data_IF_390879223238
#
_entry.id   IF_390879223238
#
_cell.length_a   1.000
_cell.length_b   1.000
_cell.length_c   1.000
_cell.angle_alpha   90.00
_cell.angle_beta   90.00
_cell.angle_gamma   90.00
#
_symmetry.space_group_name_H-M   'P 1'
#
loop_
_entity.id
_entity.type
_entity.pdbx_description
1 polymer ?
#
# COMPACT_ATOMS: atom_id res chain seq x y z
N UNK A 1 6.16 26.70 16.29
CA UNK A 1 5.32 25.78 17.05
C UNK A 1 5.99 24.35 16.92
N UNK A 2 6.19 23.95 17.69
CA UNK A 2 6.73 22.79 17.79
C UNK A 2 5.45 21.51 17.88
N UNK A 3 5.54 20.90 16.77
CA UNK A 3 4.30 19.84 16.31
C UNK A 3 4.35 18.96 17.15
N UNK A 4 3.27 18.27 18.39
CA UNK A 4 3.50 17.74 19.18
C UNK A 4 3.04 16.46 18.90
N UNK A 5 4.15 15.34 18.30
CA UNK A 5 3.36 14.23 18.06
C UNK A 5 2.90 12.95 19.05
N UNK A 6 2.34 12.23 18.71
CA UNK A 6 1.63 10.80 19.58
C UNK A 6 2.81 10.42 20.55
N UNK A 7 2.74 10.37 21.75
CA UNK A 7 3.49 9.43 22.63
C UNK A 7 3.40 7.68 22.70
N UNK A 8 2.16 7.39 22.39
CA UNK A 8 1.54 6.19 22.41
C UNK A 8 0.97 5.61 21.13
N UNK A 9 1.81 5.38 20.26
CA UNK A 9 1.80 4.64 18.86
C UNK A 9 1.57 3.53 19.51
N UNK A 10 0.49 2.86 18.84
CA UNK A 10 -0.08 1.65 18.77
C UNK A 10 0.99 0.74 17.88
N UNK A 11 1.33 -0.80 17.99
CA UNK A 11 1.89 -1.46 17.18
C UNK A 11 0.66 -1.99 15.56
N UNK A 12 1.07 -1.36 14.66
CA UNK A 12 0.62 -1.56 13.61
C UNK A 12 -0.31 -3.33 13.31
N UNK A 13 -1.28 -3.73 13.14
CA UNK A 13 -2.07 -4.77 12.93
C UNK A 13 -1.62 -5.19 11.25
N UNK A 14 -1.56 -6.31 10.73
CA UNK A 14 -2.23 -6.61 9.41
C UNK A 14 -3.50 -5.68 9.15
N UNK A 15 -3.54 -5.36 7.61
CA UNK A 15 -4.51 -3.95 7.18
C UNK A 15 -4.73 -2.76 8.28
N UNK A 16 -3.65 -2.54 8.88
CA UNK A 16 -3.32 -0.85 8.84
C UNK A 16 -2.50 -0.50 8.04
N UNK A 17 -2.83 1.14 7.58
CA UNK A 17 -1.77 1.74 6.65
C UNK A 17 -1.05 2.70 8.07
N UNK A 18 0.23 2.57 6.97
CA UNK A 18 1.32 3.24 7.45
C UNK A 18 1.76 4.97 6.70
N UNK A 19 1.52 6.05 6.93
CA UNK A 19 1.64 6.88 6.35
C UNK A 19 3.34 7.76 6.61
N UNK A 20 3.85 8.01 5.51
CA UNK A 20 4.96 9.00 5.61
C UNK A 20 4.61 10.17 6.24
N UNK A 21 5.71 10.82 7.12
CA UNK A 21 5.20 12.07 7.83
C UNK A 21 6.10 13.06 6.47
N UNK A 22 5.39 14.12 6.19
CA UNK A 22 5.83 14.98 5.73
C UNK A 22 7.15 15.01 4.84
N UNK A 23 7.90 14.76 5.84
CA UNK A 23 9.74 15.37 5.64
C UNK A 23 10.11 14.09 6.09
N UNK A 24 9.70 13.83 5.86
CA UNK A 24 10.67 12.22 5.54
C UNK A 24 11.54 12.09 4.40
N UNK A 25 12.91 12.13 5.10
CA UNK A 25 14.18 12.40 3.95
C UNK A 25 14.33 10.93 3.09
N UNK A 26 13.27 10.23 2.96
CA UNK A 26 13.57 8.95 2.01
C UNK A 26 12.69 9.20 0.80
N UNK A 27 13.78 8.99 -0.32
CA UNK A 27 13.02 9.31 -1.90
C UNK A 27 12.00 8.03 -2.16
N UNK A 28 12.41 7.31 -1.55
CA UNK A 28 11.39 5.44 -1.66
C UNK A 28 9.97 6.24 -1.65
N UNK A 29 10.05 6.86 0.14
CA UNK A 29 8.59 6.86 0.68
C UNK A 29 8.58 8.26 1.18
N UNK A 30 8.56 9.29 0.38
CA UNK A 30 8.10 10.61 0.07
C UNK A 30 6.99 10.44 -0.43
N UNK A 31 5.82 11.15 0.58
CA UNK A 31 3.83 11.12 0.61
C UNK A 31 3.49 9.52 0.22
N UNK A 32 4.36 8.00 0.33
CA UNK A 32 3.69 6.97 0.62
C UNK A 32 2.43 6.66 1.97
N UNK A 33 2.18 5.76 1.21
CA UNK A 33 1.15 5.29 2.32
C UNK A 33 1.25 3.64 1.73
N UNK A 34 1.71 2.94 3.15
CA UNK A 34 1.48 1.22 2.95
C UNK A 34 0.72 0.99 3.62
N UNK A 35 0.34 -0.28 2.88
CA UNK A 35 -0.69 -1.04 3.46
C UNK A 35 0.03 -2.34 4.57
N UNK A 36 0.01 -2.29 5.52
CA UNK A 36 0.73 -3.57 6.28
C UNK A 36 -0.13 -5.10 5.82
N UNK A 37 0.99 -5.83 5.12
CA UNK A 37 -0.09 -7.07 4.92
C UNK A 37 0.47 -8.35 6.04
N UNK A 38 1.25 -8.04 6.65
CA UNK A 38 1.23 -8.99 7.58
C UNK A 38 2.81 -8.33 8.36
N UNK A 39 2.28 -8.96 9.68
CA UNK A 39 3.09 -8.29 11.36
C UNK A 39 3.53 -8.96 12.29
N UNK A 40 4.52 -9.92 11.87
CA UNK A 40 4.39 -10.69 13.29
C UNK A 40 5.80 -11.03 13.80
N UNK A 41 6.45 -11.72 14.42
CA UNK A 41 7.59 -12.25 15.09
C UNK A 41 9.00 -11.81 14.62
N UNK A 42 8.71 -11.99 13.37
CA UNK A 42 10.01 -12.34 12.11
C UNK A 42 10.07 -11.08 11.08
N UNK A 43 9.72 -10.06 11.43
CA UNK A 43 9.04 -8.61 10.87
C UNK A 43 7.84 -7.91 10.41
N UNK A 44 7.71 -6.81 9.55
CA UNK A 44 6.90 -6.11 8.74
C UNK A 44 6.90 -5.99 7.57
N UNK A 45 5.73 -6.96 6.73
CA UNK A 45 5.71 -6.32 5.49
C UNK A 45 4.91 -5.82 5.18
N UNK A 46 5.00 -4.81 3.67
CA UNK A 46 3.83 -3.88 3.68
C UNK A 46 3.75 -3.55 2.28
N UNK A 47 3.36 -3.20 1.91
CA UNK A 47 2.72 -2.18 -0.14
C UNK A 47 2.64 -1.10 -0.03
N UNK A 48 3.40 -0.44 -0.45
CA UNK A 48 3.10 0.78 -0.71
C UNK A 48 2.08 0.84 -1.93
N UNK A 49 0.60 1.21 -1.26
CA UNK A 49 -0.39 1.62 -2.07
C UNK A 49 -0.61 2.89 -3.33
N UNK A 50 0.25 3.52 -3.38
CA UNK A 50 -0.12 5.02 -3.85
C UNK A 50 1.39 5.46 -4.62
N UNK A 51 1.48 4.52 -5.71
CA UNK A 51 2.72 4.23 -6.50
C UNK A 51 2.72 4.02 -7.80
N UNK A 52 2.36 4.70 -8.76
CA UNK A 52 1.83 3.23 -10.06
C UNK A 52 3.11 3.56 -10.64
N UNK A 53 3.56 2.87 -11.46
CA UNK A 53 4.43 2.99 -12.59
C UNK A 53 3.62 2.88 -13.60
N UNK A 54 4.64 2.70 -15.28
CA UNK A 54 3.71 2.90 -16.56
C UNK A 54 3.86 1.09 -16.65
N UNK A 55 5.32 0.26 -16.09
CA UNK A 55 5.06 -1.06 -16.13
C UNK A 55 3.53 -1.58 -16.31
N UNK A 56 3.80 -2.95 -17.49
CA UNK A 56 2.47 -3.93 -17.88
C UNK A 56 3.08 -5.43 -17.56
N UNK A 57 1.45 -6.25 -16.40
CA UNK A 57 1.59 -7.45 -16.07
C UNK A 57 2.48 -8.38 -16.95
N UNK A 58 1.94 -8.08 -18.14
CA UNK A 58 2.49 -8.93 -19.33
C UNK A 58 3.84 -8.97 -20.02
N UNK A 59 4.68 -7.52 -19.77
CA UNK A 59 5.60 -6.80 -19.94
C UNK A 59 6.85 -7.88 -19.21
N UNK A 60 6.81 -7.83 -17.73
CA UNK A 60 7.20 -8.30 -16.35
C UNK A 60 7.37 -9.38 -16.45
N UNK A 61 5.63 -9.89 -16.39
CA UNK A 61 5.48 -11.50 -16.41
C UNK A 61 6.51 -12.33 -17.69
N UNK A 62 6.91 -11.89 -18.76
CA UNK A 62 7.31 -11.95 -20.21
C UNK A 62 6.24 -13.18 -20.96
N UNK A 63 4.85 -13.58 -20.97
CA UNK A 63 3.83 -14.13 -21.28
C UNK A 63 2.49 -13.34 -21.66
N UNK A 64 1.97 -13.82 -22.99
CA UNK A 64 0.76 -13.18 -23.33
C UNK A 64 -0.60 -13.55 -22.35
N UNK A 65 -1.01 -12.71 -21.62
CA UNK A 65 -2.32 -12.76 -21.20
C UNK A 65 -3.23 -11.70 -21.38
N UNK A 66 -4.27 -13.03 -22.29
CA UNK A 66 -5.74 -12.70 -22.46
C UNK A 66 -6.30 -11.49 -21.02
N UNK A 67 -6.31 -10.39 -21.29
CA UNK A 67 -6.83 -9.56 -20.08
C UNK A 67 -8.28 -9.67 -20.25
N UNK A 68 -8.79 -9.65 -21.50
CA UNK A 68 -9.97 -9.20 -21.59
C UNK A 68 -10.23 -7.62 -21.14
N UNK A 69 -9.67 -6.97 -21.78
CA UNK A 69 -9.87 -5.31 -20.96
C UNK A 69 -8.94 -5.12 -20.43
N UNK A 70 -8.45 -5.94 -19.31
CA UNK A 70 -7.62 -5.04 -17.96
C UNK A 70 -6.31 -5.06 -18.82
N UNK A 71 -6.28 -3.60 -17.69
CA UNK A 71 -4.87 -2.75 -18.44
C UNK A 71 -3.66 -3.39 -17.75
N UNK A 72 -3.82 -4.16 -16.60
CA UNK A 72 -2.59 -4.79 -16.21
C UNK A 72 -1.33 -3.76 -15.32
N UNK A 73 -1.61 -2.78 -15.06
CA UNK A 73 -1.08 -1.46 -14.55
C UNK A 73 -0.15 -2.10 -13.35
N UNK A 74 1.05 -1.97 -13.02
CA UNK A 74 2.09 -2.42 -11.71
C UNK A 74 2.29 -1.22 -10.87
N UNK A 75 2.16 -1.22 -9.92
CA UNK A 75 2.35 -0.37 -8.55
C UNK A 75 3.97 -0.84 -8.54
N UNK A 76 4.71 0.02 -7.54
CA UNK A 76 5.72 -0.15 -7.09
C UNK A 76 5.39 -0.20 -5.52
N UNK A 77 5.60 -2.06 -4.92
CA UNK A 77 5.45 -2.07 -3.78
C UNK A 77 6.46 -1.35 -2.45
N UNK A 78 7.10 -1.58 -3.12
CA UNK A 78 8.87 -1.01 -2.02
C UNK A 78 10.12 -1.27 -2.59
N UNK A 79 10.77 -1.16 -2.26
CA UNK A 79 12.33 -1.17 -2.50
C UNK A 79 13.27 -2.63 -2.52
N UNK A 80 12.38 -3.29 -1.61
CA UNK A 80 12.92 -4.95 -1.72
C UNK A 80 11.95 -5.57 -2.81
N UNK A 81 13.31 -6.76 -3.28
CA UNK A 81 12.87 -7.52 -4.34
C UNK A 81 11.82 -7.65 -5.05
N UNK A 82 12.01 -6.04 -5.90
CA UNK A 82 11.38 -5.40 -6.85
C UNK A 82 11.29 -6.55 -8.19
N UNK A 83 11.73 -7.63 -8.14
CA UNK A 83 11.46 -9.22 -9.19
C UNK A 83 10.03 -9.93 -8.58
N UNK A 84 9.85 -9.37 -7.37
CA UNK A 84 8.77 -10.28 -6.77
C UNK A 84 7.38 -9.49 -7.06
N UNK A 85 6.30 -10.70 -7.68
CA UNK A 85 4.85 -10.23 -7.86
C UNK A 85 3.96 -10.33 -6.53
N UNK A 86 3.40 -8.84 -6.30
CA UNK A 86 2.14 -9.56 -5.24
C UNK A 86 0.95 -9.05 -5.54
N UNK A 87 0.05 -8.66 -4.88
CA UNK A 87 -1.28 -8.63 -5.46
C UNK A 87 -2.13 -8.41 -3.92
N UNK A 88 -3.11 -7.09 -4.68
CA UNK A 88 -4.07 -7.05 -3.18
C UNK A 88 -5.50 -7.00 -3.67
N UNK A 89 -6.58 -7.86 -3.33
CA UNK A 89 -7.65 -7.74 -3.91
C UNK A 89 -8.89 -7.92 -2.98
N UNK A 90 -10.20 -7.30 -3.69
CA UNK A 90 -11.18 -7.35 -2.71
C UNK A 90 -12.33 -8.38 -3.35
N UNK A 91 -11.85 -9.13 -4.50
CA UNK A 91 -12.62 -10.50 -4.89
C UNK A 91 -13.15 -11.07 -3.64
N UNK A 92 -14.78 -11.50 -4.15
CA UNK A 92 -15.53 -11.90 -3.09
C UNK A 92 -15.26 -13.66 -3.23
N UNK A 93 -15.11 -14.48 -4.63
CA UNK A 93 -14.64 -15.51 -4.81
C UNK A 93 -13.49 -16.13 -3.83
N UNK A 94 -13.56 -17.27 -3.22
CA UNK A 94 -12.50 -17.49 -2.66
C UNK A 94 -11.06 -17.86 -3.72
N UNK A 95 -9.74 -17.48 -3.22
CA UNK A 95 -8.76 -17.43 -4.13
C UNK A 95 -8.19 -18.47 -3.00
N UNK A 96 -7.62 -19.27 -3.59
CA UNK A 96 -6.52 -20.13 -2.93
C UNK A 96 -5.71 -19.76 -2.71
N UNK A 97 -4.81 -20.03 -1.34
CA UNK A 97 -3.84 -19.01 -0.97
C UNK A 97 -3.57 -18.25 -0.43
N UNK A 98 -5.02 -16.95 -0.75
CA UNK A 98 -5.14 -15.72 -0.52
C UNK A 98 -5.40 -15.39 1.20
N UNK A 99 -4.47 -14.40 1.66
CA UNK A 99 -4.79 -14.14 2.93
C UNK A 99 -5.17 -12.72 3.17
N UNK A 100 -6.72 -12.99 4.44
CA UNK A 100 -7.20 -12.07 4.87
C UNK A 100 -6.57 -10.80 5.59
N UNK A 101 -6.67 -9.87 5.11
CA UNK A 101 -5.59 -8.70 5.90
C UNK A 101 -7.15 -7.61 6.54
N UNK A 102 -8.13 -7.64 5.95
CA UNK A 102 -9.04 -6.97 7.28
C UNK A 102 -10.17 -6.43 5.84
N UNK A 103 -11.08 -5.84 6.52
CA UNK A 103 -12.45 -5.15 5.85
C UNK A 103 -12.38 -5.77 4.36
N UNK A 104 -12.52 -7.06 4.02
CA UNK A 104 -12.47 -7.67 2.69
C UNK A 104 -11.22 -7.61 1.97
N UNK A 105 -10.69 -7.10 2.11
CA UNK A 105 -9.04 -6.78 1.73
C UNK A 105 -8.25 -8.38 1.96
N UNK A 106 -7.44 -8.60 0.63
CA UNK A 106 -7.08 -10.09 0.75
C UNK A 106 -6.13 -9.60 0.15
N UNK A 107 -4.41 -10.23 0.69
CA UNK A 107 -3.14 -10.48 -0.15
C UNK A 107 -2.93 -11.39 -0.42
N UNK A 108 -2.26 -11.68 -1.83
CA UNK A 108 -1.46 -12.51 -2.32
C UNK A 108 -2.94 -13.88 -2.50
N UNK A 109 -1.97 -15.05 -3.63
CA UNK A 109 -3.25 -15.96 -3.61
C UNK A 109 -2.63 -17.05 -4.51
N UNK A 110 -3.37 -17.68 -5.41
CA UNK A 110 -2.88 -18.51 -6.68
C UNK A 110 -2.73 -17.65 -7.90
N UNK A 111 -1.87 -17.71 -8.68
CA UNK A 111 -1.57 -16.47 -9.46
C UNK A 111 -2.30 -16.96 -10.84
N UNK A 112 -2.95 -18.46 -11.05
CA UNK A 112 -3.18 -19.40 -12.47
C UNK A 112 -4.36 -19.15 -12.15
N UNK A 113 -4.99 -19.15 -10.84
CA UNK A 113 -6.29 -19.01 -10.60
C UNK A 113 -6.89 -17.38 -10.60
N UNK A 114 -5.77 -16.44 -10.10
CA UNK A 114 -6.44 -15.04 -10.77
C UNK A 114 -6.42 -14.68 -11.71
N UNK A 115 -5.32 -15.06 -12.62
CA UNK A 115 -5.33 -15.13 -14.37
C UNK A 115 -6.31 -16.04 -14.80
N UNK A 116 -7.04 -16.76 -14.96
CA UNK A 116 -7.93 -17.14 -15.35
C UNK A 116 -9.61 -16.58 -15.09
N UNK A 117 -9.39 -16.34 -13.54
CA UNK A 117 -10.15 -15.42 -13.33
C UNK A 117 -11.22 -13.49 -14.60
N UNK A 118 -9.70 -13.00 -14.42
CA UNK A 118 -9.64 -11.94 -14.91
C UNK A 118 -9.87 -12.24 -16.70
N UNK A 119 -8.92 -13.06 -17.11
CA UNK A 119 -9.33 -13.96 -18.70
C UNK A 119 -11.18 -14.21 -18.96
N UNK A 120 -11.48 -14.68 -17.85
CA UNK A 120 -13.04 -14.82 -18.01
C UNK A 120 -13.92 -13.19 -17.83
N UNK A 121 -13.32 -12.66 -17.05
CA UNK A 121 -13.94 -11.46 -17.13
C UNK A 121 -14.87 -11.49 -15.91
N UNK A 122 -14.36 -12.14 -14.66
CA UNK A 122 -14.75 -12.34 -13.36
C UNK A 122 -14.12 -11.17 -12.34
N UNK A 123 -13.03 -10.83 -12.96
CA UNK A 123 -12.10 -9.48 -11.62
C UNK A 123 -12.50 -8.21 -12.81
N UNK A 124 -12.81 -7.65 -12.49
CA UNK A 124 -12.67 -5.63 -13.09
C UNK A 124 -11.44 -5.34 -12.36
N UNK A 125 -10.32 -4.33 -13.20
CA UNK A 125 -9.87 -3.40 -12.99
C UNK A 125 -9.34 -2.99 -11.84
N UNK A 126 -10.77 -2.60 -10.60
CA UNK A 126 -10.39 -1.78 -9.53
C UNK A 126 -11.41 -3.17 -8.48
N UNK A 127 -10.76 -4.28 -8.93
CA UNK A 127 -10.96 -5.04 -7.96
C UNK A 127 -9.84 -6.01 -7.41
N UNK A 128 -8.57 -5.67 -8.09
CA UNK A 128 -6.95 -6.50 -7.82
C UNK A 128 -6.33 -4.59 -8.26
N UNK A 129 -5.23 -4.93 -7.47
CA UNK A 129 -3.54 -4.38 -7.84
C UNK A 129 -2.67 -5.30 -7.71
N UNK A 130 -1.97 -5.04 -8.62
CA UNK A 130 -0.39 -5.59 -8.87
C UNK A 130 0.57 -4.48 -8.05
N UNK A 131 1.73 -5.48 -8.00
CA UNK A 131 2.58 -4.69 -6.85
C UNK A 131 4.13 -5.39 -6.71
N UNK A 132 4.81 -4.25 -7.38
CA UNK A 132 6.26 -5.00 -7.88
C UNK A 132 7.10 -4.56 -6.34
N UNK A 133 7.60 -6.11 -5.67
CA UNK A 133 8.61 -5.91 -4.70
C UNK A 133 7.92 -5.32 -2.96
N UNK A 134 8.26 -5.14 -2.35
CA UNK A 134 7.70 -4.63 -1.18
C UNK A 134 8.47 -3.71 0.23
N UNK A 135 8.10 -3.69 0.74
CA UNK A 135 8.80 -2.70 2.13
C UNK A 135 8.63 -3.56 3.36
N UNK A 136 9.70 -4.00 3.73
CA UNK A 136 10.23 -4.54 4.73
C UNK A 136 10.85 -4.28 6.03
N UNK A 137 10.33 -4.52 6.98
CA UNK A 137 11.16 -3.94 8.13
C UNK A 137 11.09 -5.37 8.73
N UNK A 138 12.33 -5.36 9.29
CA UNK A 138 13.21 -6.57 10.47
C UNK A 138 12.25 -6.46 12.19
N UNK A 139 12.75 -7.50 12.48
CA UNK A 139 11.86 -7.54 14.35
C UNK A 139 12.62 -6.14 15.04
N UNK A 140 11.44 -5.02 15.22
CA UNK A 140 11.55 -4.24 16.14
C UNK A 140 12.08 -2.64 15.02
N UNK A 141 12.03 -3.34 13.99
CA UNK A 141 12.75 -1.87 13.18
C UNK A 141 11.23 -0.79 12.97
N UNK A 142 10.09 -1.40 12.55
CA UNK A 142 9.19 -0.46 12.21
C UNK A 142 8.61 0.29 13.81
N UNK A 143 8.96 -0.72 14.65
CA UNK A 143 8.74 0.42 15.94
C UNK A 143 9.40 1.35 16.35
N UNK A 144 10.79 1.00 15.77
CA UNK A 144 11.73 2.30 15.89
C UNK A 144 11.58 3.34 14.79
N UNK A 145 10.83 3.12 13.87
CA UNK A 145 10.97 4.38 12.97
C UNK A 145 9.39 4.92 13.38
N UNK A 146 8.24 4.21 14.62
CA UNK A 146 7.33 5.03 14.79
C UNK A 146 7.82 6.00 16.03
N UNK A 147 8.77 5.40 16.84
CA UNK A 147 9.33 6.39 18.13
C UNK A 147 10.01 7.22 17.10
N UNK A 148 10.47 6.98 16.22
CA UNK A 148 11.66 8.37 15.13
C UNK A 148 10.10 9.42 14.53
N UNK A 149 9.00 9.30 14.76
CA UNK A 149 7.73 9.72 14.02
C UNK A 149 8.21 9.59 12.52
N UNK A 150 8.22 9.04 12.10
CA UNK A 150 8.77 8.82 10.61
C UNK A 150 7.28 8.27 9.92
N UNK A 151 6.57 7.21 10.60
CA UNK A 151 5.37 6.66 9.95
C UNK A 151 4.08 7.87 10.86
N UNK A 152 3.17 7.88 10.47
CA UNK A 152 1.47 7.57 10.91
C UNK A 152 0.75 6.27 11.22
N UNK A 153 -0.09 5.76 11.98
CA UNK A 153 -0.77 4.71 11.71
C UNK A 153 -1.96 5.39 11.68
N UNK A 154 -2.59 5.30 10.69
CA UNK A 154 -4.37 4.82 10.24
C UNK A 154 -4.86 3.40 10.68
N UNK A 155 -5.49 2.72 11.73
CA UNK A 155 -6.21 1.58 12.10
C UNK A 155 -7.19 1.16 10.62
N UNK A 156 -6.81 0.23 10.29
CA UNK A 156 -8.29 -0.49 9.18
C UNK A 156 -8.34 0.52 8.27
N UNK A 157 -7.45 -0.36 7.28
CA UNK A 157 -7.27 0.32 5.70
C UNK A 157 -8.82 -0.52 5.16
N UNK A 158 -9.76 0.72 4.49
CA UNK A 158 -10.63 0.65 3.63
C UNK A 158 -10.76 -0.03 2.42
N UNK A 159 -11.65 -1.31 1.47
CA UNK A 159 -10.72 -1.60 0.18
C UNK A 159 -11.21 0.01 -0.82
N UNK A 160 -11.89 1.04 -0.23
CA UNK A 160 -11.83 2.13 -1.01
C UNK A 160 -11.33 2.97 -0.99
N UNK A 161 -10.22 2.93 -0.06
CA UNK A 161 -8.43 3.61 0.42
C UNK A 161 -7.61 3.43 -1.07
N UNK A 162 -7.37 2.04 -0.39
CA UNK A 162 -6.74 1.41 -1.55
C UNK A 162 -7.10 1.26 -3.35
N UNK A 163 -8.15 0.95 -3.59
CA UNK A 163 -8.50 0.71 -4.80
C UNK A 163 -9.15 2.31 -6.07
N UNK A 164 -9.94 3.24 -5.05
CA UNK A 164 -10.61 4.37 -5.38
C UNK A 164 -9.81 5.62 -5.47
N UNK A 165 -9.03 5.94 -4.47
CA UNK A 165 -7.93 7.04 -4.86
C UNK A 165 -7.18 7.25 -5.61
N UNK A 166 -6.58 8.08 -6.02
CA UNK A 166 -5.22 8.36 -6.73
C UNK A 166 -4.13 8.83 -5.82
N UNK A 167 -3.20 8.74 -6.04
CA UNK A 167 -1.28 8.67 -5.58
C UNK A 167 -1.66 10.07 -4.48
N UNK A 168 -1.50 10.95 -5.09
CA UNK A 168 -1.61 12.25 -4.13
C UNK A 168 -3.06 12.39 -3.46
N UNK A 169 -4.29 11.79 -3.69
CA UNK A 169 -5.42 12.38 -3.19
C UNK A 169 -5.63 11.33 -1.88
N UNK A 170 -4.45 10.28 -2.08
CA UNK A 170 -4.96 9.02 -0.83
C UNK A 170 -4.50 9.93 0.63
N UNK A 171 -2.75 9.88 0.09
CA UNK A 171 -1.75 10.87 1.31
C UNK A 171 -2.72 12.02 2.15
N UNK A 172 -3.11 12.50 1.19
CA UNK A 172 -3.85 14.05 1.80
C UNK A 172 -5.37 13.42 2.54
N UNK A 173 -5.88 12.54 1.83
CA UNK A 173 -7.19 11.95 2.24
C UNK A 173 -7.18 11.59 3.11
N UNK A 174 -6.34 10.34 3.91
CA UNK A 174 -6.03 9.90 5.13
C UNK A 174 -5.78 10.84 6.18
N UNK A 175 -4.50 11.68 5.71
CA UNK A 175 -4.11 12.84 6.49
C UNK A 175 -5.84 13.91 7.42
N UNK A 176 -6.07 13.97 6.15
CA UNK A 176 -7.70 15.08 6.61
C UNK A 176 -8.42 13.94 7.22
N UNK A 177 -8.60 12.74 7.12
CA UNK A 177 -9.61 11.93 7.72
C UNK A 177 -9.08 11.28 9.47
N UNK A 178 -7.60 11.35 9.12
CA UNK A 178 -7.20 11.26 10.85
C UNK A 178 -7.33 12.66 11.45
N UNK A 179 -7.71 13.72 11.28
CA UNK A 179 -8.14 15.29 11.74
C UNK A 179 -6.65 15.75 12.89
N UNK A 180 -7.73 16.67 13.55
CA UNK A 180 -6.20 17.22 14.42
C UNK A 180 -5.32 18.19 13.74
N UNK A 181 -4.35 17.42 14.37
CA UNK A 181 -2.87 17.41 14.21
C UNK A 181 -2.50 17.40 12.30
N UNK A 182 -2.61 16.24 12.19
CA UNK A 182 -2.66 15.13 10.98
C UNK A 182 -3.43 16.07 9.61
N UNK A 183 -3.99 16.91 9.97
CA UNK A 183 -4.94 17.55 8.94
C UNK A 183 -3.84 18.75 8.66
N UNK A 184 -3.25 19.51 9.61
CA UNK A 184 -2.54 20.54 9.12
C UNK A 184 -1.47 19.57 7.72
N UNK A 185 -0.68 18.57 8.22
CA UNK A 185 0.34 18.37 7.50
C UNK A 185 -0.60 17.71 5.99
N UNK A 186 -1.81 17.49 5.63
CA UNK A 186 -2.60 16.96 4.57
C UNK A 186 -2.60 18.37 3.49
N UNK A 187 -2.00 19.63 3.60
CA UNK A 187 -1.64 20.85 3.01
C UNK A 187 -0.26 21.24 3.14
N UNK A 188 0.65 20.28 3.43
CA UNK A 188 1.80 21.08 3.20
C UNK A 188 1.86 20.73 1.60
N UNK A 189 3.00 21.60 1.05
CA UNK A 189 3.90 21.68 -0.57
C UNK A 189 4.25 20.46 -0.59
N UNK A 190 4.23 19.74 -1.77
CA UNK A 190 5.14 18.72 -2.57
C UNK A 190 6.81 19.45 -2.23
N UNK A 191 6.95 20.96 -2.37
CA UNK A 191 7.87 21.71 -2.62
C UNK A 191 7.98 22.45 -1.88
N UNK A 192 8.70 22.32 -0.43
CA UNK A 192 9.21 23.42 0.37
C UNK A 192 9.66 24.33 -0.28
N UNK A 193 10.01 24.84 -1.37
CA UNK A 193 10.57 26.07 -1.61
C UNK A 193 9.68 27.19 -2.47
N UNK A 194 8.16 26.50 -2.37
CA UNK A 194 6.76 27.23 -2.70
C UNK A 194 6.64 28.47 -1.33
N UNK A 195 7.02 28.53 -0.45
CA UNK A 195 6.04 29.01 0.34
C UNK A 195 6.55 30.72 0.61
#
# INVERSE_FOLDING_TARGET
MRLEYDKNIPDPQNGDLLISEPFLHDPNFDRTVILVCENGEEGTFGLVVNKMTDLLLDEVMNESFDLNGFNGRLNLGGPVEQNTLHYIHRIQTPVEGAIEIGEGLYWSGNYEQIKAMISNGEVAENEIKFFLGYSGWSEGQLRKELDSQSWFVKPKATARQIFDLNEDELWKSILKEMGGKYKVFSNYPADPRLN
#
